data_IF_656822376464
#
_entry.id   IF_656822376464
#
_cell.length_a   1.000
_cell.length_b   1.000
_cell.length_c   1.000
_cell.angle_alpha   90.00
_cell.angle_beta   90.00
_cell.angle_gamma   90.00
#
_symmetry.space_group_name_H-M   'P 1'
#
loop_
_entity.id
_entity.type
_entity.pdbx_description
1 polymer ?
#
# COMPACT_ATOMS: atom_id res chain seq x y z
N UNK A 1 -5.62 -12.03 -30.90
CA UNK A 1 -5.30 -11.04 -30.08
C UNK A 1 -4.01 -10.90 -29.55
N UNK A 2 -3.45 -11.70 -29.02
CA UNK A 2 -2.14 -12.04 -28.44
C UNK A 2 -1.08 -12.16 -29.20
N UNK A 3 -1.16 -12.93 -30.36
CA UNK A 3 -0.22 -12.55 -31.84
C UNK A 3 -0.05 -11.01 -32.36
N UNK A 4 -0.55 -9.76 -31.31
CA UNK A 4 0.10 -8.47 -31.61
C UNK A 4 0.81 -8.74 -31.14
N UNK A 5 1.35 -9.23 -29.47
CA UNK A 5 2.21 -8.53 -29.25
C UNK A 5 3.69 -9.15 -29.62
N UNK A 6 4.69 -8.28 -29.48
CA UNK A 6 6.38 -8.81 -29.62
C UNK A 6 6.97 -9.33 -28.43
N UNK A 7 6.52 -8.98 -27.16
CA UNK A 7 6.96 -9.33 -25.79
C UNK A 7 5.79 -9.37 -24.53
N UNK A 8 5.66 -10.22 -24.00
CA UNK A 8 5.25 -10.71 -22.61
C UNK A 8 5.96 -10.68 -21.36
N UNK A 9 5.77 -10.04 -20.60
CA UNK A 9 6.12 -9.94 -19.22
C UNK A 9 5.20 -10.25 -18.17
N UNK A 10 4.63 -11.61 -17.82
CA UNK A 10 4.44 -11.70 -16.83
C UNK A 10 5.16 -11.85 -15.31
N UNK A 11 4.09 -11.67 -14.53
CA UNK A 11 4.74 -12.01 -12.93
C UNK A 11 4.86 -12.97 -12.16
N UNK A 12 4.57 -14.51 -12.94
CA UNK A 12 4.37 -15.41 -12.65
C UNK A 12 4.12 -16.90 -13.43
N UNK A 13 4.92 -17.85 -12.84
CA UNK A 13 4.44 -18.65 -14.20
C UNK A 13 3.35 -19.36 -14.43
N UNK A 14 2.24 -18.80 -13.07
CA UNK A 14 0.90 -18.76 -13.51
C UNK A 14 0.40 -18.30 -14.74
N UNK A 15 0.63 -17.12 -14.74
CA UNK A 15 0.31 -16.05 -15.46
C UNK A 15 0.89 -16.23 -16.85
N UNK A 16 1.96 -16.68 -17.15
CA UNK A 16 3.26 -17.11 -18.46
C UNK A 16 2.19 -18.67 -19.19
N UNK A 17 1.51 -19.26 -17.88
CA UNK A 17 0.56 -20.34 -18.59
C UNK A 17 -0.12 -20.03 -19.36
N UNK A 18 -0.79 -19.14 -18.51
CA UNK A 18 -2.49 -18.49 -18.57
C UNK A 18 -1.99 -17.97 -20.29
N UNK A 19 -1.16 -16.71 -20.16
CA UNK A 19 -0.47 -16.28 -21.81
C UNK A 19 -0.72 -17.44 -22.95
N UNK A 20 0.16 -18.89 -22.32
CA UNK A 20 0.04 -19.80 -23.36
C UNK A 20 -1.24 -20.43 -23.86
N UNK A 21 -2.46 -20.55 -22.98
CA UNK A 21 -3.54 -21.24 -22.89
C UNK A 21 -3.95 -20.14 -23.47
N UNK A 22 -3.81 -19.08 -23.69
CA UNK A 22 -4.44 -17.94 -24.79
C UNK A 22 -3.85 -17.51 -26.67
N UNK A 23 -2.84 -19.05 -26.12
CA UNK A 23 -2.29 -19.11 -27.76
C UNK A 23 -1.10 -17.91 -27.61
N UNK A 24 -0.47 -17.24 -26.79
CA UNK A 24 0.74 -16.89 -26.67
C UNK A 24 2.13 -17.54 -27.00
N UNK A 25 2.62 -16.95 -27.88
CA UNK A 25 3.84 -17.94 -28.38
C UNK A 25 5.30 -17.96 -27.17
N UNK A 26 5.41 -19.05 -26.70
CA UNK A 26 6.62 -19.00 -25.69
C UNK A 26 7.17 -18.47 -25.84
N UNK A 27 8.37 -18.10 -26.84
CA UNK A 27 9.29 -17.46 -27.74
C UNK A 27 9.35 -15.96 -27.05
N UNK A 28 8.10 -15.25 -26.98
CA UNK A 28 7.76 -13.70 -26.65
C UNK A 28 8.00 -14.02 -25.03
N UNK A 29 7.55 -14.63 -24.42
CA UNK A 29 7.17 -14.58 -23.08
C UNK A 29 9.05 -14.64 -22.05
N UNK A 30 8.68 -13.63 -21.80
CA UNK A 30 9.94 -12.88 -20.48
C UNK A 30 10.08 -12.96 -19.30
N UNK A 31 10.65 -13.09 -18.53
CA UNK A 31 10.44 -12.56 -17.04
C UNK A 31 11.45 -11.36 -16.27
N UNK A 32 10.53 -10.00 -15.95
CA UNK A 32 11.79 -9.08 -15.98
C UNK A 32 11.55 -8.77 -14.52
N UNK A 33 10.89 -9.28 -13.49
CA UNK A 33 10.44 -8.88 -11.90
C UNK A 33 9.49 -7.89 -12.31
N UNK A 34 8.54 -7.41 -10.56
CA UNK A 34 7.68 -6.63 -10.86
C UNK A 34 8.02 -5.25 -10.43
N UNK A 35 7.85 -4.70 -11.71
CA UNK A 35 8.06 -3.10 -12.28
C UNK A 35 7.35 -1.85 -10.42
N UNK A 36 6.62 -2.60 -9.82
CA UNK A 36 6.22 -2.12 -8.78
C UNK A 36 7.66 -2.38 -7.36
N UNK A 37 8.08 -3.25 -7.46
CA UNK A 37 10.15 -3.39 -6.86
C UNK A 37 10.80 -2.06 -7.84
N UNK A 38 10.35 -1.44 -8.74
CA UNK A 38 11.29 -0.81 -9.52
C UNK A 38 11.63 0.63 -8.56
N UNK A 39 11.18 1.07 -7.61
CA UNK A 39 11.06 2.53 -7.34
C UNK A 39 11.59 3.14 -6.34
N UNK A 40 12.81 2.45 -6.30
CA UNK A 40 13.65 2.83 -4.98
C UNK A 40 14.44 4.38 -5.56
N UNK A 41 14.43 4.59 -6.56
CA UNK A 41 15.18 5.70 -7.20
C UNK A 41 14.27 7.01 -7.38
N UNK A 42 13.05 6.82 -7.78
CA UNK A 42 12.16 7.92 -8.11
C UNK A 42 11.50 9.15 -7.33
N UNK A 43 11.49 8.21 -6.28
CA UNK A 43 10.75 8.96 -4.89
C UNK A 43 11.66 10.05 -4.29
N UNK A 44 12.83 10.44 -4.81
CA UNK A 44 13.42 11.49 -3.84
C UNK A 44 13.67 12.85 -5.18
N UNK A 45 13.26 12.71 -6.32
CA UNK A 45 13.37 14.03 -7.50
C UNK A 45 11.72 14.35 -8.17
N UNK A 46 11.41 15.19 -7.20
CA UNK A 46 11.26 16.44 -7.89
C UNK A 46 9.27 16.62 -7.33
N UNK A 47 8.61 17.69 -6.67
CA UNK A 47 7.13 18.18 -6.72
C UNK A 47 6.35 17.73 -5.00
N UNK A 48 6.83 16.94 -4.73
CA UNK A 48 6.02 16.37 -3.45
C UNK A 48 6.91 17.03 -2.21
N UNK A 49 7.43 17.41 -1.89
CA UNK A 49 8.22 17.80 -0.78
C UNK A 49 7.77 19.23 0.11
N UNK A 50 6.68 20.32 -0.13
CA UNK A 50 6.19 20.81 0.70
C UNK A 50 5.49 20.08 1.65
N UNK A 51 4.46 19.17 1.44
CA UNK A 51 3.23 18.28 1.92
C UNK A 51 4.13 16.93 2.99
N UNK A 52 4.96 16.63 2.22
CA UNK A 52 5.93 15.78 3.01
C UNK A 52 6.01 16.23 4.22
N UNK A 53 7.11 17.76 4.40
CA UNK A 53 7.48 18.34 5.28
C UNK A 53 6.64 19.00 6.64
N UNK A 54 5.36 19.30 5.93
CA UNK A 54 4.03 19.60 6.94
C UNK A 54 3.97 18.17 7.66
N UNK A 55 4.00 17.28 6.81
CA UNK A 55 3.24 15.84 7.49
C UNK A 55 4.39 15.56 8.33
N UNK A 56 5.88 15.60 8.12
CA UNK A 56 7.02 15.01 9.11
C UNK A 56 6.59 15.85 10.75
N UNK A 57 6.48 17.28 10.40
CA UNK A 57 6.25 18.36 11.51
C UNK A 57 5.22 17.68 12.58
N UNK A 58 4.29 17.23 11.69
CA UNK A 58 3.04 17.09 12.37
C UNK A 58 3.01 15.96 13.36
N UNK A 59 4.01 14.61 12.62
CA UNK A 59 4.21 13.20 12.68
C UNK A 59 5.56 13.71 14.35
N UNK A 60 6.48 14.52 14.20
CA UNK A 60 7.69 14.91 14.83
C UNK A 60 8.12 13.46 15.02
N UNK A 61 9.12 13.43 16.77
CA UNK A 61 9.78 12.07 16.99
C UNK A 61 8.69 10.90 17.55
N UNK A 62 7.63 10.95 16.89
CA UNK A 62 6.86 10.02 17.26
C UNK A 62 6.53 8.31 16.94
N UNK A 63 7.36 7.62 17.65
CA UNK A 63 6.81 5.69 16.76
C UNK A 63 5.63 5.53 15.95
N UNK A 64 5.43 5.61 14.69
CA UNK A 64 4.16 5.73 13.73
C UNK A 64 4.58 3.88 13.12
N UNK A 65 3.26 3.59 12.84
CA UNK A 65 2.76 2.66 12.23
C UNK A 65 1.81 3.00 11.22
N UNK A 66 1.53 1.56 10.70
CA UNK A 66 0.14 2.06 9.62
C UNK A 66 -0.16 1.13 8.85
N UNK A 67 -1.93 0.70 9.15
CA UNK A 67 -2.74 -0.25 9.00
C UNK A 67 -2.96 0.69 7.46
N UNK A 68 -3.20 0.30 6.02
CA UNK A 68 -3.19 0.87 4.73
C UNK A 68 -4.59 -0.39 4.16
N UNK A 69 -4.91 -0.01 2.98
CA UNK A 69 -5.77 -0.47 2.70
C UNK A 69 -7.19 -1.67 3.65
N UNK A 70 -7.32 -0.95 4.57
CA UNK A 70 -8.42 -1.36 5.53
C UNK A 70 -9.65 -1.67 5.20
N UNK A 71 -10.63 -2.56 5.45
CA UNK A 71 -11.81 -2.88 4.87
C UNK A 71 -12.39 -2.50 6.14
N UNK A 72 -14.24 -2.04 5.95
CA UNK A 72 -15.04 -1.67 7.05
C UNK A 72 -14.99 -2.67 8.18
N UNK A 73 -15.04 -2.56 9.15
CA UNK A 73 -15.00 -3.58 10.62
C UNK A 73 -13.13 -3.84 10.79
N UNK A 74 -12.09 -3.39 10.51
CA UNK A 74 -11.19 -3.69 10.51
C UNK A 74 -10.00 -2.75 11.57
N UNK A 75 -10.91 -1.70 11.49
CA UNK A 75 -10.83 -0.19 12.53
C UNK A 75 -10.29 -0.80 13.80
N UNK A 76 -11.60 -1.56 14.11
CA UNK A 76 -11.52 -2.39 15.65
C UNK A 76 -10.31 -3.10 15.85
N UNK A 77 -9.93 -4.14 15.24
CA UNK A 77 -8.78 -4.62 15.75
C UNK A 77 -7.53 -3.93 15.38
N UNK A 78 -7.93 -2.97 14.69
CA UNK A 78 -6.39 -1.99 14.57
C UNK A 78 -6.59 -1.32 15.64
N UNK A 79 -7.66 -0.30 16.36
CA UNK A 79 -7.56 -0.06 17.62
C UNK A 79 -7.02 -0.64 19.01
N UNK A 80 -7.47 -1.82 18.88
CA UNK A 80 -7.37 -3.16 19.83
C UNK A 80 -5.67 -3.07 19.69
N UNK A 81 -5.04 -3.51 18.86
CA UNK A 81 -3.65 -3.27 18.33
C UNK A 81 -3.20 -2.29 19.15
N UNK A 82 -3.64 -0.94 18.56
CA UNK A 82 -2.76 0.69 19.11
C UNK A 82 -2.69 0.58 20.52
N UNK A 83 -3.80 0.37 20.66
CA UNK A 83 -3.95 0.67 22.88
C UNK A 83 -2.97 -0.66 23.26
N UNK A 84 -2.45 -2.14 22.73
CA UNK A 84 -1.89 -3.00 23.15
C UNK A 84 -0.55 -2.44 22.81
N UNK A 85 0.14 -1.18 21.95
CA UNK A 85 1.16 -0.52 21.56
C UNK A 85 1.54 0.57 22.66
N UNK A 86 0.65 0.94 22.43
CA UNK A 86 0.36 2.21 23.47
C UNK A 86 1.24 1.80 25.31
N UNK A 87 0.81 1.02 25.56
CA UNK A 87 1.47 0.35 26.79
C UNK A 87 2.62 0.64 26.98
N UNK A 88 3.80 0.46 25.91
CA UNK A 88 5.44 0.10 25.48
C UNK A 88 5.66 1.23 24.79
N UNK A 89 5.02 1.99 24.36
CA UNK A 89 5.24 3.14 23.01
C UNK A 89 4.12 4.40 23.91
N UNK A 90 4.28 5.35 24.53
CA UNK A 90 3.12 5.80 25.08
C UNK A 90 3.01 7.00 24.18
N UNK A 91 3.59 7.17 23.02
CA UNK A 91 3.33 8.76 22.34
C UNK A 91 3.58 7.73 21.04
N UNK A 92 2.97 6.73 20.50
CA UNK A 92 2.95 6.15 19.16
C UNK A 92 1.84 6.83 18.94
N UNK A 93 1.90 7.17 17.09
CA UNK A 93 0.84 7.41 16.32
C UNK A 93 0.74 6.18 15.62
N UNK A 94 -0.68 5.93 15.43
CA UNK A 94 -1.45 5.04 14.29
C UNK A 94 -1.64 5.89 13.09
N UNK A 95 -1.49 5.42 11.42
CA UNK A 95 -1.61 6.21 10.53
C UNK A 95 -2.86 5.29 9.98
N UNK A 96 -4.35 5.67 9.53
CA UNK A 96 -4.84 4.61 9.47
C UNK A 96 -5.69 5.19 8.08
N UNK A 97 -5.39 3.74 7.06
CA UNK A 97 -5.64 4.33 5.36
C UNK A 97 -6.56 3.39 4.78
N UNK A 98 -7.96 3.96 5.00
CA UNK A 98 -8.95 3.11 4.53
C UNK A 98 -9.22 2.36 2.91
N UNK A 99 -9.31 1.38 2.76
CA UNK A 99 -9.37 0.98 1.24
C UNK A 99 -10.41 1.97 0.11
N UNK A 100 -11.34 2.85 0.62
CA UNK A 100 -11.97 3.68 0.46
C UNK A 100 -12.22 4.92 1.28
N UNK A 101 -11.25 5.93 0.12
CA UNK A 101 -11.20 7.10 1.57
C UNK A 101 -12.37 8.05 2.12
N UNK A 102 -12.86 7.68 1.41
CA UNK A 102 -14.56 8.28 1.89
C UNK A 102 -14.90 8.05 3.03
N UNK A 103 -14.55 6.99 3.34
CA UNK A 103 -14.67 6.77 4.82
C UNK A 103 -14.09 7.09 6.18
N UNK A 104 -13.39 7.68 5.90
CA UNK A 104 -11.91 7.81 6.72
C UNK A 104 -12.51 8.99 8.22
N UNK A 105 -13.76 9.73 7.21
CA UNK A 105 -14.30 10.77 8.25
C UNK A 105 -14.68 10.02 9.31
N UNK A 106 -15.70 9.03 8.93
CA UNK A 106 -17.04 8.01 9.19
C UNK A 106 -15.74 7.17 10.52
N UNK A 107 -15.03 6.44 10.14
CA UNK A 107 -13.93 5.95 10.59
C UNK A 107 -13.30 6.90 12.03
N UNK A 108 -12.77 8.06 11.48
CA UNK A 108 -12.08 9.03 12.45
C UNK A 108 -12.98 9.45 14.17
N UNK A 109 -14.35 9.62 13.53
CA UNK A 109 -15.48 9.96 14.30
C UNK A 109 -15.42 8.66 15.45
N UNK A 110 -15.85 7.74 14.66
CA UNK A 110 -16.00 6.89 15.69
C UNK A 110 -14.73 6.14 16.41
N UNK A 111 -13.87 6.38 16.08
CA UNK A 111 -11.92 6.13 16.92
C UNK A 111 -12.16 7.04 18.21
N UNK A 112 -12.43 8.50 17.75
CA UNK A 112 -12.43 9.21 18.74
C UNK A 112 -13.51 9.19 19.66
N UNK A 113 -14.83 8.53 19.57
CA UNK A 113 -15.76 7.95 20.86
C UNK A 113 -15.07 6.65 21.64
N UNK A 114 -14.27 6.19 20.43
CA UNK A 114 -14.03 4.84 21.71
C UNK A 114 -12.57 5.19 22.65
N UNK A 115 -12.23 5.99 22.44
CA UNK A 115 -10.70 6.07 22.92
C UNK A 115 -9.69 5.35 22.57
#
# INVERSE_FOLDING_TARGET
MLSKFSLIVPLSNTQAINFQLLQASPLIINFAGDLKLGTEELVNNSKSMKNMEDIQDKIADRCVWMASSIHKGEEEVMLGVHRALTKKHANILVIIVPRHPHLGHEIALDLQKKG
#
